data_IF_422902936171
#
_entry.id   IF_422902936171
#
_cell.length_a   1.000
_cell.length_b   1.000
_cell.length_c   1.000
_cell.angle_alpha   90.00
_cell.angle_beta   90.00
_cell.angle_gamma   90.00
#
_symmetry.space_group_name_H-M   'P 1'
#
loop_
_entity.id
_entity.type
_entity.pdbx_description
1 polymer ?
#
# COMPACT_ATOMS: atom_id res chain seq x y z
N UNK A 1 15.44 18.57 -1.67
CA UNK A 1 14.37 19.03 0.87
C UNK A 1 14.73 20.43 0.45
N UNK A 2 16.12 20.68 -0.30
CA UNK A 2 16.78 21.98 -0.38
C UNK A 2 16.13 23.49 -0.83
N UNK A 3 14.88 23.15 -1.53
CA UNK A 3 14.07 24.24 -2.30
C UNK A 3 13.07 24.91 -1.36
N UNK A 4 12.48 23.98 -0.15
CA UNK A 4 11.65 24.36 0.53
C UNK A 4 11.91 24.82 1.83
N UNK A 5 12.94 24.00 2.16
CA UNK A 5 13.81 24.42 3.53
C UNK A 5 13.78 26.48 3.72
N UNK A 6 14.77 26.55 2.51
CA UNK A 6 15.27 27.96 2.65
C UNK A 6 13.87 29.25 2.55
N UNK A 7 13.02 28.88 2.87
CA UNK A 7 11.84 29.88 2.81
C UNK A 7 11.32 30.04 4.16
N UNK A 8 12.03 29.93 5.17
CA UNK A 8 11.48 29.59 6.71
C UNK A 8 11.93 30.88 7.76
N UNK A 9 12.47 32.07 7.11
CA UNK A 9 13.50 32.76 7.16
C UNK A 9 13.70 33.32 8.79
N UNK A 10 12.56 33.58 9.39
CA UNK A 10 12.99 34.50 10.97
C UNK A 10 11.87 33.90 12.34
N UNK A 11 10.83 32.48 11.55
CA UNK A 11 10.57 31.35 12.79
C UNK A 11 12.16 31.13 13.96
N UNK A 12 12.26 31.20 15.11
CA UNK A 12 13.03 30.62 15.95
C UNK A 12 13.28 29.17 15.71
N UNK A 13 12.02 28.35 15.86
CA UNK A 13 11.80 26.85 15.61
C UNK A 13 12.16 26.33 14.56
N UNK A 14 11.72 26.95 13.54
CA UNK A 14 12.37 26.63 11.76
C UNK A 14 13.95 26.71 12.29
N UNK A 15 14.74 27.73 12.31
CA UNK A 15 15.79 28.02 12.37
C UNK A 15 16.40 26.66 13.33
N UNK A 16 16.16 26.66 14.36
CA UNK A 16 16.93 25.44 15.29
C UNK A 16 16.53 23.97 14.27
N UNK A 17 15.07 23.93 14.09
CA UNK A 17 15.42 22.61 13.02
C UNK A 17 16.01 22.64 11.49
N UNK A 18 16.14 23.20 11.16
CA UNK A 18 17.05 23.49 9.60
C UNK A 18 18.48 23.34 10.23
N UNK A 19 19.22 23.86 11.74
CA UNK A 19 20.23 23.48 12.13
C UNK A 19 20.43 22.30 12.42
N UNK A 20 19.19 21.17 12.79
CA UNK A 20 19.23 19.91 13.54
C UNK A 20 19.25 19.24 12.31
N UNK A 21 18.39 19.54 11.31
CA UNK A 21 18.66 19.16 9.78
C UNK A 21 20.54 18.88 9.26
N UNK A 22 21.00 19.94 9.44
CA UNK A 22 22.18 20.11 8.84
C UNK A 22 23.29 18.79 9.91
N UNK A 23 23.04 19.01 11.11
CA UNK A 23 23.92 18.21 12.15
C UNK A 23 23.34 16.84 12.01
N UNK A 24 22.22 16.60 11.44
CA UNK A 24 22.09 14.79 11.41
C UNK A 24 22.27 14.67 9.72
N UNK A 25 22.02 15.56 8.66
CA UNK A 25 21.99 14.97 7.25
C UNK A 25 23.49 14.98 6.35
N UNK A 26 24.13 16.44 6.91
CA UNK A 26 25.31 16.64 6.66
C UNK A 26 26.53 16.41 7.41
N UNK A 27 26.40 16.60 8.94
CA UNK A 27 27.45 16.43 9.75
C UNK A 27 27.22 14.85 10.33
N UNK A 28 25.98 14.04 9.88
CA UNK A 28 26.30 12.29 10.12
C UNK A 28 26.06 12.55 12.00
N UNK A 29 25.87 13.31 12.53
CA UNK A 29 25.51 13.07 14.05
C UNK A 29 23.76 12.68 14.42
N UNK A 30 23.63 12.03 15.57
CA UNK A 30 22.67 11.70 16.37
C UNK A 30 21.83 12.66 16.42
N UNK A 31 20.39 12.66 16.78
CA UNK A 31 19.55 13.70 17.26
C UNK A 31 19.48 14.19 18.72
N UNK A 32 20.16 13.23 19.65
CA UNK A 32 20.61 13.30 20.85
C UNK A 32 19.03 13.66 21.53
N UNK A 33 19.19 14.30 22.90
CA UNK A 33 17.78 14.38 23.64
C UNK A 33 17.50 15.76 23.45
N UNK A 34 18.17 16.73 23.46
CA UNK A 34 17.89 18.13 22.90
C UNK A 34 17.46 18.18 21.26
N UNK A 35 17.39 17.45 20.75
CA UNK A 35 17.25 16.87 18.74
C UNK A 35 15.72 16.78 19.13
N UNK A 36 15.39 15.73 19.88
CA UNK A 36 14.12 14.83 20.27
C UNK A 36 13.27 15.94 21.27
N UNK A 37 13.69 16.86 21.90
CA UNK A 37 13.11 17.76 22.72
C UNK A 37 12.23 18.75 21.40
N UNK A 38 13.58 18.86 20.90
CA UNK A 38 12.62 20.29 19.61
C UNK A 38 12.21 19.44 18.84
N UNK A 39 12.07 18.50 18.22
CA UNK A 39 10.85 17.71 17.49
C UNK A 39 9.55 17.71 17.96
N UNK A 40 9.42 17.36 19.62
CA UNK A 40 8.37 17.49 20.24
C UNK A 40 7.62 19.15 20.19
N UNK A 41 8.43 19.56 20.31
CA UNK A 41 7.87 21.30 20.53
C UNK A 41 7.52 21.91 19.40
N UNK A 42 8.37 21.13 17.83
CA UNK A 42 7.66 21.63 16.97
C UNK A 42 6.73 21.08 16.09
N UNK A 43 6.31 19.82 16.91
CA UNK A 43 4.81 19.15 16.69
C UNK A 43 3.75 19.88 17.20
N UNK A 44 3.67 20.34 18.43
CA UNK A 44 3.11 21.12 19.19
C UNK A 44 2.65 22.38 18.72
N UNK A 45 3.74 22.74 17.70
CA UNK A 45 3.88 24.39 17.52
C UNK A 45 1.99 24.51 16.61
N UNK A 46 1.28 25.20 17.53
CA UNK A 46 -0.11 25.83 16.57
C UNK A 46 0.03 26.13 15.14
N UNK A 47 0.99 27.22 15.17
CA UNK A 47 0.90 28.30 13.64
C UNK A 47 2.49 28.48 12.96
N UNK A 48 2.46 28.62 12.04
CA UNK A 48 4.35 29.22 11.53
C UNK A 48 3.37 30.31 10.60
N UNK A 49 3.65 31.65 11.62
CA UNK A 49 3.05 32.91 10.50
C UNK A 49 3.66 33.45 9.24
N UNK A 50 4.61 32.94 8.72
CA UNK A 50 6.22 33.52 8.54
C UNK A 50 6.04 33.35 6.60
N UNK A 51 4.94 32.53 6.25
CA UNK A 51 5.58 32.46 4.80
C UNK A 51 3.72 32.90 3.85
N UNK A 52 4.22 33.82 3.29
CA UNK A 52 3.27 34.19 1.75
C UNK A 52 3.62 33.25 1.21
N UNK A 53 2.56 32.42 0.75
CA UNK A 53 2.48 31.48 -0.30
C UNK A 53 2.02 32.36 -1.67
N UNK A 54 2.93 32.37 -2.74
CA UNK A 54 2.45 32.84 -3.58
C UNK A 54 0.78 32.53 -4.49
N UNK A 55 0.10 33.29 -4.26
CA UNK A 55 -1.29 33.20 -4.86
C UNK A 55 -2.56 32.76 -3.79
N UNK A 56 -1.91 32.35 -2.52
CA UNK A 56 -2.75 32.07 -0.99
C UNK A 56 -2.66 33.42 -0.45
N UNK A 57 -3.98 33.78 0.69
CA UNK A 57 -4.05 34.63 1.43
C UNK A 57 -3.06 33.92 2.81
N UNK A 58 -2.90 35.30 3.39
CA UNK A 58 -2.10 34.95 4.49
C UNK A 58 -2.68 33.74 5.65
N UNK A 59 -3.72 33.75 5.90
CA UNK A 59 -4.49 33.14 6.48
C UNK A 59 -4.20 31.30 5.58
N UNK A 60 -4.68 31.31 4.46
CA UNK A 60 -4.23 30.18 3.86
C UNK A 60 -3.07 29.59 3.52
N UNK A 61 -1.87 30.86 3.44
CA UNK A 61 -0.65 30.50 3.60
C UNK A 61 -0.10 29.66 4.92
N UNK A 62 -0.70 30.45 5.68
CA UNK A 62 0.17 29.61 7.11
C UNK A 62 -0.64 28.29 7.70
N UNK A 63 -2.19 28.09 6.92
CA UNK A 63 -2.24 26.29 6.79
C UNK A 63 -1.27 25.62 6.19
N UNK A 64 -1.51 26.17 5.37
CA UNK A 64 0.04 25.26 4.02
C UNK A 64 1.00 24.95 5.14
N UNK A 65 1.80 26.13 5.06
CA UNK A 65 2.62 26.31 6.28
C UNK A 65 2.95 25.25 6.89
N UNK A 66 1.99 25.64 7.99
CA UNK A 66 2.18 24.65 8.96
C UNK A 66 1.89 22.94 8.91
N UNK A 67 0.89 22.88 7.58
CA UNK A 67 1.10 21.50 7.82
C UNK A 67 2.28 20.92 7.14
N UNK A 68 3.03 21.57 6.11
CA UNK A 68 4.69 20.99 5.86
C UNK A 68 5.09 21.07 6.22
N UNK A 69 5.14 22.19 7.55
CA UNK A 69 6.13 21.96 8.81
C UNK A 69 5.96 20.82 10.04
N UNK A 70 4.55 20.36 9.49
CA UNK A 70 4.37 19.23 10.66
C UNK A 70 4.78 18.04 9.66
N UNK A 71 4.37 17.87 8.57
CA UNK A 71 4.81 17.07 8.04
C UNK A 71 6.82 16.74 7.80
N UNK A 72 7.34 17.94 7.64
CA UNK A 72 8.85 17.52 7.89
C UNK A 72 9.51 17.01 9.09
N UNK A 73 8.65 17.98 10.21
CA UNK A 73 9.16 17.48 11.54
C UNK A 73 9.13 15.51 11.62
N UNK A 74 7.47 15.25 11.18
CA UNK A 74 7.30 14.04 11.49
C UNK A 74 8.15 13.31 10.68
N UNK A 75 8.61 13.89 9.17
CA UNK A 75 10.15 12.88 8.86
C UNK A 75 10.88 12.74 9.58
N UNK A 76 11.47 13.63 10.13
CA UNK A 76 12.90 13.60 11.01
C UNK A 76 12.42 12.62 12.53
N UNK A 77 10.98 12.20 12.86
CA UNK A 77 10.90 11.92 14.37
C UNK A 77 10.99 10.10 13.26
N UNK A 78 10.37 10.22 12.08
CA UNK A 78 10.42 8.47 11.45
C UNK A 78 11.96 8.46 10.92
N UNK A 79 12.93 9.36 10.96
CA UNK A 79 14.10 9.21 10.85
C UNK A 79 14.83 8.63 12.05
N UNK A 80 14.38 9.44 13.38
CA UNK A 80 14.86 8.78 14.40
C UNK A 80 14.47 7.48 14.90
N UNK A 81 13.30 7.04 14.22
CA UNK A 81 13.21 5.94 14.92
C UNK A 81 13.63 4.78 14.37
N UNK A 82 13.79 4.82 12.78
CA UNK A 82 14.37 4.22 12.01
C UNK A 82 16.12 3.99 12.40
N UNK A 83 16.85 4.66 12.95
CA UNK A 83 18.07 4.97 13.55
C UNK A 83 17.84 4.21 14.68
N UNK A 84 17.32 3.51 15.21
CA UNK A 84 17.14 3.16 16.79
C UNK A 84 17.23 4.05 17.34
N UNK A 85 17.08 5.57 17.57
CA UNK A 85 17.32 6.02 18.58
C UNK A 85 16.00 6.00 19.39
N UNK A 86 16.35 6.64 20.62
CA UNK A 86 15.23 6.10 22.16
C UNK A 86 13.98 7.08 22.16
N UNK A 87 13.22 7.21 21.30
CA UNK A 87 12.41 8.19 21.37
C UNK A 87 11.25 8.27 22.32
N UNK A 88 10.89 9.04 23.30
CA UNK A 88 9.98 9.05 23.92
C UNK A 88 8.67 9.33 23.82
N UNK A 89 8.08 8.24 25.63
CA UNK A 89 6.44 8.46 24.84
C UNK A 89 5.69 9.59 24.88
N UNK A 90 6.30 10.66 25.43
CA UNK A 90 5.74 12.11 25.04
C UNK A 90 6.00 12.89 23.85
N UNK A 91 6.77 12.72 22.83
CA UNK A 91 7.24 12.70 21.69
C UNK A 91 6.09 11.91 20.70
N UNK A 92 5.84 10.85 20.89
CA UNK A 92 5.05 9.75 20.44
C UNK A 92 3.70 10.03 20.32
N UNK A 93 2.85 10.96 21.93
CA UNK A 93 2.00 11.24 22.11
C UNK A 93 1.38 12.64 21.02
N UNK A 94 2.68 13.48 20.72
CA UNK A 94 2.68 14.26 20.11
C UNK A 94 2.61 14.02 18.52
N UNK A 95 3.23 13.08 18.28
CA UNK A 95 2.77 12.79 16.82
C UNK A 95 1.22 12.34 16.70
N UNK A 96 0.85 11.79 17.60
CA UNK A 96 -0.49 11.26 17.22
C UNK A 96 -1.01 12.22 17.20
N UNK A 97 -1.00 13.67 17.93
CA UNK A 97 -2.08 14.57 18.17
C UNK A 97 -2.29 15.44 17.48
N UNK A 98 -0.98 15.33 16.02
CA UNK A 98 -1.51 15.91 15.06
C UNK A 98 -2.05 15.22 13.82
N UNK A 99 -3.25 14.35 14.18
CA UNK A 99 -4.14 13.90 13.71
C UNK A 99 -5.63 14.82 14.26
N UNK A 100 -5.34 15.36 15.12
CA UNK A 100 -6.25 16.14 15.79
C UNK A 100 -6.29 17.45 15.67
N UNK A 101 -5.37 18.28 14.93
CA UNK A 101 -5.53 19.73 15.55
C UNK A 101 -5.86 20.81 14.33
N UNK A 102 -6.13 19.81 13.11
CA UNK A 102 -6.07 20.38 11.80
C UNK A 102 -7.74 20.85 11.62
N UNK A 103 -8.19 21.87 12.01
CA UNK A 103 -9.52 22.28 11.80
C UNK A 103 -9.76 23.56 10.93
N UNK A 104 -9.10 24.02 10.23
CA UNK A 104 -8.90 25.08 9.72
C UNK A 104 -9.76 24.66 8.48
N UNK A 105 -10.77 25.56 7.68
CA UNK A 105 -11.80 25.59 6.44
C UNK A 105 -11.09 26.38 5.85
N UNK A 106 -10.44 26.56 4.49
CA UNK A 106 -10.16 27.62 3.40
C UNK A 106 -11.60 27.41 2.71
N UNK A 107 -11.85 28.10 1.33
CA UNK A 107 -12.71 28.01 0.87
C UNK A 107 -12.23 28.05 -1.05
N UNK A 108 -10.61 28.46 -0.73
CA UNK A 108 -10.11 28.30 -2.24
C UNK A 108 -9.83 26.73 -2.41
N UNK A 109 -10.19 26.73 -3.76
CA UNK A 109 -10.19 25.38 -3.70
C UNK A 109 -8.94 24.39 -4.32
N UNK A 110 -7.81 25.34 -4.71
CA UNK A 110 -6.42 25.13 -4.67
C UNK A 110 -5.82 24.93 -3.34
N UNK A 111 -6.26 25.58 -2.08
CA UNK A 111 -5.97 25.87 -0.77
C UNK A 111 -6.28 24.01 -0.13
N UNK A 112 -7.50 23.70 -0.57
CA UNK A 112 -8.47 22.41 -0.04
C UNK A 112 -7.65 21.14 -0.53
N UNK A 113 -7.26 21.23 -1.95
CA UNK A 113 -6.56 20.24 -2.64
C UNK A 113 -5.63 19.76 -1.87
N UNK A 114 -4.42 20.96 -1.73
CA UNK A 114 -3.00 21.18 -1.50
C UNK A 114 -3.22 20.44 0.07
N UNK A 115 -3.58 20.42 1.07
CA UNK A 115 -4.39 20.55 2.71
C UNK A 115 -4.82 19.11 2.46
N UNK A 116 -5.80 18.96 1.57
CA UNK A 116 -5.91 17.13 1.82
C UNK A 116 -4.62 16.48 1.16
N UNK A 117 -3.75 16.89 0.15
CA UNK A 117 -2.45 16.17 -0.07
C UNK A 117 -1.81 16.24 1.05
N UNK A 118 -1.49 17.06 2.19
CA UNK A 118 -0.60 16.93 2.82
C UNK A 118 -1.07 16.66 4.12
N UNK A 119 -2.54 16.21 4.40
CA UNK A 119 -3.24 15.63 5.84
C UNK A 119 -2.87 14.07 5.62
N UNK A 120 -3.12 13.67 4.52
CA UNK A 120 -2.74 12.38 3.96
C UNK A 120 -1.48 12.02 4.04
N UNK A 121 -0.44 12.60 3.76
CA UNK A 121 0.89 12.46 4.06
C UNK A 121 1.24 12.61 5.30
N UNK A 122 0.72 13.82 5.87
CA UNK A 122 1.07 13.50 7.68
C UNK A 122 0.60 12.31 8.15
N UNK A 123 -0.85 11.64 7.86
CA UNK A 123 -1.24 10.34 8.32
C UNK A 123 -0.79 9.37 8.10
N UNK A 124 0.02 8.95 7.00
CA UNK A 124 0.65 7.90 6.63
C UNK A 124 2.20 8.13 7.40
N UNK A 125 2.52 8.82 7.62
CA UNK A 125 3.65 9.33 8.43
C UNK A 125 3.11 8.69 10.01
N UNK A 126 1.96 9.29 10.74
CA UNK A 126 2.24 9.10 11.56
C UNK A 126 1.52 7.36 12.03
N UNK A 127 1.10 6.97 10.66
CA UNK A 127 1.07 5.41 10.70
C UNK A 127 1.90 4.59 10.71
N UNK A 128 3.37 4.90 9.95
CA UNK A 128 4.38 4.48 10.13
C UNK A 128 4.83 4.79 11.77
N UNK A 129 4.94 5.61 11.62
CA UNK A 129 5.95 6.21 13.22
C UNK A 129 5.26 4.57 14.37
N UNK A 130 3.90 4.65 14.35
CA UNK A 130 3.11 4.40 15.44
C UNK A 130 3.44 2.81 14.73
N UNK A 131 3.71 2.07 13.52
CA UNK A 131 3.88 0.79 13.70
C UNK A 131 5.43 0.65 14.11
N UNK A 132 6.73 1.36 13.72
CA UNK A 132 7.37 1.09 13.68
C UNK A 132 7.60 1.09 15.29
N UNK A 133 7.59 1.52 15.81
CA UNK A 133 7.31 1.77 17.39
C UNK A 133 6.45 1.12 18.01
N UNK A 134 5.49 0.52 17.78
CA UNK A 134 4.32 -0.06 18.45
C UNK A 134 3.84 0.46 19.14
N UNK A 135 3.30 1.73 19.38
CA UNK A 135 3.12 2.73 20.06
C UNK A 135 2.04 3.26 19.25
N UNK A 136 0.68 3.14 20.56
CA UNK A 136 -0.34 4.41 20.80
C UNK A 136 -1.01 4.76 21.43
N UNK A 137 -1.09 6.27 21.92
CA UNK A 137 -1.93 6.38 22.93
C UNK A 137 -3.61 5.88 23.10
N UNK A 138 -4.13 6.39 24.36
CA UNK A 138 -5.85 6.33 24.68
C UNK A 138 -6.52 6.69 23.59
N UNK A 139 -6.30 8.30 23.53
CA UNK A 139 -7.17 9.34 22.78
C UNK A 139 -7.11 8.34 21.25
N UNK A 140 -5.89 8.07 20.85
CA UNK A 140 -6.06 7.14 19.60
C UNK A 140 -6.87 5.87 19.69
N UNK A 141 -6.96 4.88 20.61
CA UNK A 141 -7.61 3.79 21.04
C UNK A 141 -8.64 3.95 20.93
N UNK A 142 -8.98 5.08 21.72
CA UNK A 142 -10.52 5.64 21.58
C UNK A 142 -11.13 5.94 20.56
N UNK A 143 -10.77 6.45 19.49
CA UNK A 143 -11.16 7.17 18.43
C UNK A 143 -11.40 6.46 17.32
N UNK A 144 -10.67 5.20 17.56
CA UNK A 144 -10.45 3.94 16.84
C UNK A 144 -11.64 3.55 16.80
N UNK A 145 -12.05 2.40 18.21
CA UNK A 145 -12.86 1.42 18.70
C UNK A 145 -13.99 2.43 18.81
N UNK A 146 -14.47 3.51 19.01
CA UNK A 146 -15.59 4.42 18.86
C UNK A 146 -16.08 4.47 17.30
N UNK A 147 -14.69 4.11 16.35
CA UNK A 147 -15.22 4.66 14.90
C UNK A 147 -15.70 5.93 15.03
N UNK A 148 -14.69 6.87 15.62
CA UNK A 148 -15.16 8.73 15.62
C UNK A 148 -14.32 8.73 14.40
N UNK A 149 -13.25 8.64 13.95
CA UNK A 149 -12.36 8.73 12.49
C UNK A 149 -12.46 8.00 11.35
N UNK A 150 -12.55 9.04 10.19
CA UNK A 150 -12.36 8.19 9.01
C UNK A 150 -12.38 6.81 8.92
N UNK A 151 -12.39 5.66 7.66
CA UNK A 151 -12.16 4.48 7.66
C UNK A 151 -10.61 4.41 7.52
N UNK A 152 -10.60 5.26 6.50
CA UNK A 152 -9.50 5.38 5.90
C UNK A 152 -7.94 5.26 7.06
N UNK A 153 -8.12 6.28 7.92
CA UNK A 153 -7.59 6.41 9.36
C UNK A 153 -8.05 4.84 10.09
N UNK A 154 -9.11 4.57 10.42
CA UNK A 154 -9.49 3.40 11.52
C UNK A 154 -8.53 2.43 11.41
N UNK A 155 -9.17 1.73 9.96
CA UNK A 155 -8.45 0.59 9.46
C UNK A 155 -7.00 0.62 9.68
N UNK A 156 -6.15 1.78 9.63
CA UNK A 156 -4.94 1.21 9.76
C UNK A 156 -4.52 0.75 11.06
N UNK A 157 -5.10 2.01 11.93
CA UNK A 157 -4.69 1.34 13.33
C UNK A 157 -5.34 0.54 13.72
N UNK A 158 -6.67 -0.37 13.73
CA UNK A 158 -7.12 -1.45 13.92
C UNK A 158 -5.87 -2.06 14.54
N UNK A 159 -5.32 -2.96 14.08
CA UNK A 159 -4.26 -3.95 14.47
C UNK A 159 -3.16 -3.69 15.98
N UNK A 160 -3.37 -2.24 16.10
CA UNK A 160 -2.38 -1.24 17.14
C UNK A 160 -3.32 -0.99 18.22
N UNK A 161 -4.66 -0.87 18.24
CA UNK A 161 -5.66 -0.76 19.01
C UNK A 161 -5.96 -2.02 19.84
N UNK A 162 -6.17 -2.11 21.27
CA UNK A 162 -6.50 -2.56 22.55
C UNK A 162 -7.63 -2.29 22.88
N UNK A 163 -8.61 -3.57 23.19
CA UNK A 163 -9.97 -3.58 23.91
C UNK A 163 -11.17 -3.67 22.81
N UNK A 164 -12.52 -3.77 23.22
CA UNK A 164 -13.10 -3.77 22.12
C UNK A 164 -13.99 -2.92 21.36
N UNK A 165 -14.28 -3.40 20.09
CA UNK A 165 -14.45 -2.13 19.30
C UNK A 165 -15.92 -2.66 18.60
N UNK A 166 -16.44 -0.73 18.51
CA UNK A 166 -17.90 -0.62 18.11
C UNK A 166 -17.83 -1.01 16.26
N UNK A 167 -16.77 -1.24 15.72
CA UNK A 167 -17.19 -1.30 14.77
C UNK A 167 -17.12 -3.34 14.53
N UNK A 168 -17.89 -3.97 14.06
CA UNK A 168 -17.78 -5.22 13.87
C UNK A 168 -16.62 -5.71 12.56
N UNK A 169 -16.15 -4.71 11.95
CA UNK A 169 -14.98 -4.62 10.69
C UNK A 169 -13.68 -4.71 11.28
N UNK A 170 -13.76 -3.54 12.68
CA UNK A 170 -12.68 -3.14 12.82
C UNK A 170 -12.38 -4.39 14.09
N UNK A 171 -12.89 -5.07 14.08
CA UNK A 171 -12.59 -5.76 15.68
C UNK A 171 -12.37 -7.30 14.63
N UNK A 172 -12.88 -7.69 13.43
CA UNK A 172 -12.19 -8.60 12.23
C UNK A 172 -10.51 -8.39 12.25
N UNK A 173 -10.75 -7.32 11.41
CA UNK A 173 -9.24 -6.19 11.28
C UNK A 173 -8.23 -6.77 12.57
N UNK A 174 -8.68 -6.41 13.57
CA UNK A 174 -8.00 -6.46 14.81
C UNK A 174 -7.29 -7.78 15.60
N UNK A 175 -8.27 -8.87 15.05
CA UNK A 175 -8.31 -10.11 15.05
C UNK A 175 -7.37 -11.28 14.67
N UNK A 176 -7.57 -10.30 13.25
CA UNK A 176 -7.59 -11.33 12.11
C UNK A 176 -7.40 -12.36 12.19
N UNK A 177 -8.70 -12.77 12.13
CA UNK A 177 -9.72 -14.01 12.18
C UNK A 177 -9.69 -14.69 10.78
N UNK A 178 -8.86 -15.34 10.47
CA UNK A 178 -8.67 -15.97 9.28
C UNK A 178 -10.08 -16.60 8.12
N UNK A 179 -10.52 -16.29 7.59
CA UNK A 179 -11.49 -16.38 7.32
C UNK A 179 -12.19 -15.90 5.53
N UNK A 180 -12.90 -16.32 5.17
CA UNK A 180 -13.66 -14.94 4.22
C UNK A 180 -14.11 -13.97 4.17
N UNK A 181 -14.43 -13.67 5.67
CA UNK A 181 -14.78 -12.26 5.89
C UNK A 181 -13.85 -11.59 6.34
N UNK A 182 -13.00 -11.81 6.92
CA UNK A 182 -11.15 -11.31 6.88
C UNK A 182 -10.71 -11.05 5.22
N UNK A 183 -11.09 -11.82 4.27
CA UNK A 183 -10.48 -11.49 3.31
C UNK A 183 -11.66 -10.71 2.51
N UNK A 184 -12.90 -10.38 2.10
CA UNK A 184 -13.87 -9.44 1.74
C UNK A 184 -13.27 -7.64 2.21
N UNK A 185 -13.25 -7.90 3.87
CA UNK A 185 -12.35 -6.81 4.56
C UNK A 185 -11.54 -6.31 3.56
N UNK A 186 -10.35 -7.32 3.86
CA UNK A 186 -8.90 -6.70 3.00
C UNK A 186 -9.06 -6.19 2.17
N UNK A 187 -10.09 -7.17 0.74
CA UNK A 187 -10.63 -6.85 -0.34
C UNK A 187 -11.21 -4.93 -0.68
N UNK A 188 -11.58 -4.78 0.14
CA UNK A 188 -12.50 -3.67 0.41
C UNK A 188 -11.50 -2.68 0.34
N UNK A 189 -10.47 -3.04 1.66
CA UNK A 189 -9.70 -2.12 2.34
C UNK A 189 -8.06 -1.76 1.68
N UNK A 190 -7.74 -2.56 1.01
CA UNK A 190 -6.65 -3.08 0.01
C UNK A 190 -5.85 -1.16 -0.07
N UNK A 191 -6.71 -0.20 -1.09
CA UNK A 191 -6.06 0.67 -1.61
C UNK A 191 -6.21 1.51 -0.12
N UNK A 192 -6.93 1.73 0.92
CA UNK A 192 -6.79 2.48 1.92
C UNK A 192 -5.39 1.88 2.85
N UNK A 193 -4.86 1.05 3.09
CA UNK A 193 -4.30 0.38 3.90
C UNK A 193 -2.49 0.55 3.08
N UNK A 194 -1.83 1.45 4.50
CA UNK A 194 -0.70 1.85 3.99
C UNK A 194 0.34 0.29 3.63
N UNK A 195 1.29 0.54 2.93
CA UNK A 195 2.09 -0.72 3.05
C UNK A 195 3.07 -1.49 4.56
N UNK A 196 3.30 -0.76 5.02
CA UNK A 196 3.55 -1.51 6.55
C UNK A 196 2.54 -1.74 7.19
N UNK A 197 1.37 -1.54 7.26
CA UNK A 197 -0.04 -2.05 7.56
C UNK A 197 -0.15 -3.61 6.84
N UNK A 198 -0.01 -3.85 5.42
CA UNK A 198 -0.46 -4.70 4.54
C UNK A 198 0.60 -5.81 5.09
N UNK A 199 1.71 -5.46 5.50
CA UNK A 199 3.04 -6.45 5.56
C UNK A 199 2.97 -6.59 7.04
N UNK A 200 2.69 -6.14 7.95
CA UNK A 200 2.78 -6.48 9.07
C UNK A 200 1.24 -7.54 9.21
N UNK A 201 -0.11 -7.34 8.67
CA UNK A 201 -1.29 -8.44 8.25
C UNK A 201 -0.33 -9.38 7.71
N UNK A 202 0.56 -9.53 6.89
CA UNK A 202 0.89 -10.59 6.32
C UNK A 202 1.93 -11.31 7.22
N UNK A 203 2.49 -10.63 8.24
CA UNK A 203 3.47 -11.49 8.79
C UNK A 203 2.98 -11.68 10.12
N UNK A 204 1.57 -11.34 10.60
CA UNK A 204 0.90 -11.93 11.69
C UNK A 204 -0.17 -13.14 11.05
N UNK A 205 -0.64 -13.20 9.61
CA UNK A 205 -1.26 -14.16 9.27
C UNK A 205 -0.53 -15.43 9.29
N UNK A 206 0.64 -15.64 8.38
CA UNK A 206 1.71 -16.46 8.52
C UNK A 206 2.27 -17.08 9.85
N UNK A 207 1.98 -16.22 10.87
CA UNK A 207 1.94 -16.94 12.40
C UNK A 207 0.53 -18.08 12.81
N UNK A 208 -0.28 -17.51 12.34
CA UNK A 208 -1.65 -18.08 12.30
C UNK A 208 -2.14 -19.42 11.10
N UNK A 209 -1.20 -19.84 10.66
CA UNK A 209 -1.07 -20.42 9.29
C UNK A 209 -1.86 -21.95 9.83
N UNK A 210 -2.88 -22.58 9.00
CA UNK A 210 -3.53 -23.98 9.68
C UNK A 210 -3.84 -24.94 8.40
N UNK A 211 -3.84 -26.19 8.39
CA UNK A 211 -4.35 -26.77 6.79
C UNK A 211 -5.88 -26.28 6.81
N UNK A 212 -6.89 -26.08 7.60
CA UNK A 212 -7.78 -25.69 7.88
C UNK A 212 -8.13 -24.23 6.91
N UNK A 213 -7.71 -23.09 7.05
CA UNK A 213 -7.45 -21.70 6.73
C UNK A 213 -6.64 -21.43 5.27
N UNK A 214 -5.95 -22.58 4.92
CA UNK A 214 -4.79 -22.08 3.64
C UNK A 214 -5.44 -21.08 2.67
N UNK A 215 -6.79 -21.23 2.17
CA UNK A 215 -7.82 -21.10 1.17
C UNK A 215 -7.87 -19.40 1.69
N UNK A 216 -8.21 -18.78 2.40
CA UNK A 216 -7.99 -17.46 3.33
C UNK A 216 -6.72 -16.83 3.35
N UNK A 217 -5.68 -17.57 3.40
CA UNK A 217 -4.24 -17.21 3.87
C UNK A 217 -4.07 -17.03 2.07
N UNK A 218 -3.62 -18.02 0.98
CA UNK A 218 -3.93 -17.52 -0.22
C UNK A 218 -4.55 -15.96 -0.74
N UNK A 219 -5.89 -15.96 -0.68
CA UNK A 219 -6.82 -14.77 -0.61
C UNK A 219 -6.04 -13.66 -0.09
N UNK A 220 -5.71 -13.41 0.91
CA UNK A 220 -4.91 -12.92 1.72
C UNK A 220 -4.17 -11.89 1.49
N UNK A 221 -3.02 -13.07 1.20
CA UNK A 221 -1.45 -12.88 0.23
C UNK A 221 -1.89 -12.04 -1.02
N UNK A 222 -3.27 -12.83 -2.08
CA UNK A 222 -3.08 -12.44 -3.10
C UNK A 222 -3.67 -11.54 -3.22
N UNK A 223 -3.96 -10.40 -2.10
CA UNK A 223 -4.89 -8.91 -2.32
C UNK A 223 -3.90 -8.13 -1.64
N UNK A 224 -3.21 -8.39 -0.61
CA UNK A 224 -2.40 -7.82 0.25
C UNK A 224 -0.78 -7.25 0.17
N UNK A 225 0.37 -8.70 -0.73
CA UNK A 225 1.37 -9.18 -0.32
C UNK A 225 1.97 -8.05 -1.81
N UNK A 226 2.95 -7.33 -1.40
CA UNK A 226 4.07 -6.53 -2.15
C UNK A 226 5.42 -6.83 -1.72
N UNK A 227 5.28 -8.49 -1.25
CA UNK A 227 7.23 -8.61 -0.81
C UNK A 227 7.69 -9.57 -1.59
N UNK A 228 8.30 -10.31 -1.86
CA UNK A 228 9.02 -11.76 -2.07
C UNK A 228 10.05 -12.26 -1.03
N UNK A 229 9.29 -12.76 -0.11
CA UNK A 229 10.04 -13.73 0.70
C UNK A 229 10.61 -15.10 0.52
N UNK A 230 11.59 -15.75 1.08
CA UNK A 230 11.51 -16.92 0.38
C UNK A 230 10.80 -18.12 1.14
N UNK A 231 10.59 -17.51 2.88
CA UNK A 231 9.88 -18.67 3.18
C UNK A 231 8.37 -18.53 3.11
N UNK A 232 8.20 -17.39 2.46
CA UNK A 232 6.58 -17.63 1.63
C UNK A 232 6.39 -19.07 0.56
N UNK A 233 7.61 -19.23 0.27
CA UNK A 233 7.54 -20.22 -1.36
C UNK A 233 6.95 -21.67 -0.26
N UNK A 234 7.48 -21.48 1.26
CA UNK A 234 7.56 -22.64 1.80
C UNK A 234 5.65 -22.93 2.50
N UNK A 235 4.74 -22.14 2.17
CA UNK A 235 3.43 -22.49 2.53
C UNK A 235 3.50 -23.51 1.71
N UNK A 236 2.40 -24.82 2.57
CA UNK A 236 1.60 -25.81 2.33
C UNK A 236 1.09 -25.45 0.80
N UNK A 237 1.04 -26.34 -0.38
CA UNK A 237 0.14 -26.04 -1.29
C UNK A 237 -0.93 -27.34 -0.93
N UNK A 238 -2.08 -26.24 -1.67
CA UNK A 238 -3.50 -27.58 -1.82
C UNK A 238 -4.01 -26.98 -2.66
N UNK A 239 -4.67 -28.06 -2.95
CA UNK A 239 -5.46 -27.84 -4.62
C UNK A 239 -6.60 -27.10 -4.65
N UNK A 240 -6.19 -25.66 -4.63
CA UNK A 240 -7.37 -24.69 -5.24
C UNK A 240 -6.90 -23.72 -5.77
N UNK A 241 -8.18 -22.75 -6.32
CA UNK A 241 -7.71 -21.74 -7.49
C UNK A 241 -7.27 -21.02 -6.79
N UNK A 242 -7.40 -20.35 -5.36
CA UNK A 242 -6.71 -19.09 -4.96
C UNK A 242 -5.62 -19.50 -4.80
N UNK A 243 -4.51 -20.92 -4.76
CA UNK A 243 -2.95 -21.25 -4.95
C UNK A 243 -2.38 -20.48 -6.07
N UNK A 244 -3.21 -20.55 -7.05
CA UNK A 244 -2.28 -19.42 -8.42
C UNK A 244 -2.20 -18.54 -7.97
N UNK A 245 -3.56 -17.45 -7.57
CA UNK A 245 -3.48 -16.23 -7.34
C UNK A 245 -2.25 -16.09 -5.95
N UNK A 246 -1.87 -16.92 -4.47
CA UNK A 246 -0.98 -16.73 -3.98
C UNK A 246 0.32 -16.77 -4.62
N UNK A 247 0.77 -17.69 -5.52
CA UNK A 247 2.02 -17.91 -6.04
C UNK A 247 2.33 -16.69 -7.03
N UNK A 248 1.25 -16.05 -7.78
CA UNK A 248 1.16 -14.81 -8.53
C UNK A 248 1.44 -13.60 -7.26
N UNK A 249 1.40 -13.58 -6.35
CA UNK A 249 1.47 -12.58 -5.25
C UNK A 249 2.87 -12.58 -4.74
N UNK A 250 3.59 -13.67 -4.60
CA UNK A 250 4.84 -13.83 -4.83
C UNK A 250 6.08 -13.26 -5.99
N UNK A 251 5.74 -13.80 -7.27
CA UNK A 251 6.47 -12.63 -7.99
C UNK A 251 6.93 -11.69 -7.90
N UNK A 252 8.29 -11.31 -7.82
CA UNK A 252 9.31 -9.79 -7.54
C UNK A 252 10.34 -9.51 -8.15
N UNK A 253 11.07 -10.66 -8.38
CA UNK A 253 12.18 -10.66 -9.48
C UNK A 253 12.35 -11.97 -10.35
N UNK A 254 13.30 -12.01 -10.97
CA UNK A 254 13.30 -13.20 -12.27
C UNK A 254 13.08 -13.97 -11.53
N UNK A 255 14.19 -14.62 -10.62
CA UNK A 255 13.93 -15.95 -9.99
C UNK A 255 12.50 -16.34 -9.29
N UNK A 256 12.21 -15.47 -8.54
CA UNK A 256 10.90 -16.10 -8.14
C UNK A 256 9.64 -16.32 -9.48
N UNK A 257 9.77 -15.21 -10.71
CA UNK A 257 9.07 -16.02 -11.99
C UNK A 257 9.17 -16.93 -12.28
N UNK A 258 10.48 -17.51 -12.30
CA UNK A 258 11.00 -18.61 -13.20
C UNK A 258 10.09 -20.08 -12.09
N UNK A 259 10.44 -19.68 -10.84
CA UNK A 259 9.71 -21.06 -9.59
C UNK A 259 8.42 -21.00 -9.82
N UNK A 260 8.09 -20.06 -9.97
CA UNK A 260 6.33 -19.64 -10.16
C UNK A 260 6.01 -20.67 -11.38
N UNK A 261 6.42 -20.18 -12.26
CA UNK A 261 6.47 -20.47 -13.66
C UNK A 261 6.31 -21.73 -13.75
N UNK A 262 7.98 -22.81 -13.60
CA UNK A 262 7.81 -24.31 -13.58
C UNK A 262 6.59 -24.47 -12.40
N UNK A 263 6.27 -24.29 -11.52
CA UNK A 263 5.11 -24.98 -10.90
C UNK A 263 3.91 -24.60 -10.88
N UNK A 264 3.60 -23.59 -11.89
CA UNK A 264 2.46 -23.75 -12.60
C UNK A 264 2.10 -24.10 -14.08
N UNK A 265 3.29 -24.60 -14.52
CA UNK A 265 2.93 -24.65 -15.97
C UNK A 265 1.94 -25.48 -16.31
N UNK A 266 1.19 -26.63 -15.65
CA UNK A 266 0.09 -27.37 -16.04
C UNK A 266 -1.14 -26.37 -16.10
N UNK A 267 -1.12 -25.27 -14.79
CA UNK A 267 -2.43 -24.59 -15.16
C UNK A 267 -2.52 -23.39 -16.02
N UNK A 268 -1.12 -23.21 -16.01
CA UNK A 268 -1.63 -22.63 -17.93
C UNK A 268 -1.89 -23.24 -18.65
N UNK A 269 -1.88 -23.86 -18.97
CA UNK A 269 -1.94 -25.06 -20.22
C UNK A 269 -3.52 -25.66 -20.10
N UNK A 270 -4.01 -25.71 -18.85
CA UNK A 270 -5.64 -26.02 -18.35
C UNK A 270 -6.60 -24.15 -18.99
N UNK A 271 -5.78 -23.17 -18.52
CA UNK A 271 -6.28 -22.23 -19.09
C UNK A 271 -6.41 -21.98 -20.29
N UNK A 272 -5.65 -22.02 -21.05
CA UNK A 272 -4.88 -22.13 -22.87
C UNK A 272 -6.32 -22.95 -23.45
N UNK A 273 -6.46 -23.88 -23.20
CA UNK A 273 -8.16 -24.99 -22.77
C UNK A 273 -9.05 -24.37 -22.13
N UNK A 274 -9.23 -23.88 -21.34
CA UNK A 274 -10.30 -23.31 -20.67
C UNK A 274 -10.89 -21.94 -22.28
N UNK A 275 -10.15 -21.25 -22.35
CA UNK A 275 -10.08 -20.07 -23.58
C UNK A 275 -10.38 -20.68 -24.63
N UNK A 276 -9.80 -21.53 -24.74
CA UNK A 276 -10.46 -22.19 -26.55
C UNK A 276 -11.95 -22.88 -26.25
N UNK A 277 -12.09 -23.69 -25.70
CA UNK A 277 -13.16 -23.92 -24.56
C UNK A 277 -14.37 -22.75 -25.11
N UNK A 278 -13.85 -21.70 -24.12
CA UNK A 278 -15.10 -20.30 -23.98
C UNK A 278 -14.87 -19.84 -25.16
N UNK A 279 -14.20 -19.59 -26.14
CA UNK A 279 -14.32 -19.28 -27.39
C UNK A 279 -15.11 -20.06 -27.93
N UNK A 280 -14.90 -21.63 -27.92
CA UNK A 280 -16.05 -22.39 -29.28
C UNK A 280 -17.74 -22.22 -28.89
N UNK A 281 -17.62 -22.21 -27.23
CA UNK A 281 -19.04 -22.00 -26.82
C UNK A 281 -19.66 -20.69 -27.09
N UNK A 282 -19.06 -19.53 -27.13
CA UNK A 282 -19.69 -18.27 -27.69
C UNK A 282 -20.03 -17.76 -29.09
N UNK A 283 -18.95 -18.52 -29.94
CA UNK A 283 -19.14 -18.81 -31.07
C UNK A 283 -20.44 -19.27 -31.54
N UNK A 284 -20.86 -20.20 -30.73
CA UNK A 284 -22.35 -21.10 -30.99
C UNK A 284 -23.51 -20.76 -29.93
N UNK A 285 -23.41 -19.07 -29.37
CA UNK A 285 -24.23 -18.16 -28.51
C UNK A 285 -25.09 -18.85 -27.26
N UNK A 286 -23.97 -19.99 -26.95
CA UNK A 286 -25.10 -20.75 -26.16
C UNK A 286 -24.75 -20.63 -24.39
N UNK A 287 -23.20 -19.86 -24.24
CA UNK A 287 -23.48 -19.65 -22.48
C UNK A 287 -23.04 -18.46 -22.24
N UNK A 288 -22.98 -18.14 -20.56
CA UNK A 288 -22.22 -17.05 -20.08
C UNK A 288 -21.43 -17.79 -18.86
N UNK A 289 -20.57 -17.36 -19.22
CA UNK A 289 -19.27 -18.13 -17.91
C UNK A 289 -19.87 -18.01 -16.83
N UNK A 290 -19.31 -19.17 -15.93
CA UNK A 290 -19.39 -19.27 -14.52
C UNK A 290 -18.73 -18.34 -13.58
N UNK A 291 -19.29 -17.56 -12.26
CA UNK A 291 -18.53 -16.68 -11.89
C UNK A 291 -16.99 -17.60 -11.39
N UNK A 292 -16.90 -18.62 -10.67
CA UNK A 292 -16.03 -19.45 -10.48
C UNK A 292 -14.52 -19.41 -11.52
N UNK A 293 -15.55 -19.98 -13.16
CA UNK A 293 -14.56 -20.08 -13.87
C UNK A 293 -13.49 -18.61 -14.30
N UNK A 294 -14.35 -17.71 -13.97
CA UNK A 294 -14.01 -16.15 -14.31
C UNK A 294 -12.89 -15.83 -13.00
N UNK A 295 -13.39 -16.23 -12.00
CA UNK A 295 -12.36 -16.05 -10.91
C UNK A 295 -10.93 -16.73 -11.28
N UNK A 296 -11.01 -17.99 -11.45
CA UNK A 296 -9.53 -19.06 -12.01
C UNK A 296 -9.09 -18.72 -13.38
N UNK A 297 -9.80 -18.15 -14.39
CA UNK A 297 -9.08 -17.14 -15.56
C UNK A 297 -8.41 -15.78 -14.93
N UNK A 298 -9.02 -15.20 -14.02
CA UNK A 298 -8.77 -13.30 -13.52
C UNK A 298 -7.23 -14.03 -12.65
N UNK A 299 -7.09 -15.33 -12.04
CA UNK A 299 -5.85 -15.43 -11.38
C UNK A 299 -4.88 -15.94 -12.22
N UNK A 300 -5.15 -16.70 -13.11
CA UNK A 300 -4.38 -16.98 -14.59
C UNK A 300 -3.87 -15.86 -14.86
N UNK A 301 -4.78 -15.18 -15.85
CA UNK A 301 -4.21 -13.89 -16.20
C UNK A 301 -3.28 -13.08 -15.27
N UNK A 302 -3.33 -12.80 -14.25
CA UNK A 302 -2.64 -12.03 -13.40
C UNK A 302 -1.25 -12.51 -13.17
N UNK A 303 -1.24 -13.88 -13.01
CA UNK A 303 -0.23 -14.59 -12.99
C UNK A 303 0.79 -14.81 -14.07
N UNK A 304 0.34 -14.84 -15.84
CA UNK A 304 0.54 -14.88 -16.64
C UNK A 304 1.15 -13.28 -17.07
N UNK A 305 0.09 -12.09 -16.65
CA UNK A 305 0.82 -10.23 -16.77
C UNK A 305 2.47 -10.42 -15.62
N UNK A 306 2.55 -11.17 -14.85
CA UNK A 306 3.65 -11.04 -13.35
C UNK A 306 4.27 -11.49 -14.05
N UNK A 307 4.36 -13.05 -14.64
CA UNK A 307 5.55 -14.10 -15.12
C UNK A 307 6.05 -12.93 -16.36
N UNK A 308 5.34 -12.20 -16.98
CA UNK A 308 5.98 -12.34 -18.29
C UNK A 308 6.51 -10.54 -18.27
N UNK A 309 6.30 -10.21 -17.64
CA UNK A 309 7.17 -9.08 -16.91
C UNK A 309 8.62 -9.31 -17.40
N UNK A 310 9.33 -10.81 -17.23
CA UNK A 310 10.02 -11.35 -16.71
C UNK A 310 11.06 -12.16 -17.75
N UNK A 311 9.64 -13.38 -18.05
CA UNK A 311 9.66 -14.57 -19.07
C UNK A 311 8.75 -14.57 -19.85
N UNK A 312 9.06 -13.73 -21.20
CA UNK A 312 7.98 -13.57 -21.92
C UNK A 312 7.46 -14.61 -22.94
N UNK A 313 8.97 -15.24 -22.89
CA UNK A 313 8.91 -16.52 -24.23
C UNK A 313 8.25 -17.60 -23.97
N UNK A 314 7.60 -17.71 -23.06
CA UNK A 314 6.65 -18.87 -22.16
C UNK A 314 5.32 -18.43 -22.96
N UNK A 315 4.53 -17.34 -23.00
CA UNK A 315 3.10 -16.81 -23.00
C UNK A 315 3.21 -16.78 -24.07
N UNK A 316 4.23 -16.23 -25.42
CA UNK A 316 3.33 -16.03 -26.72
C UNK A 316 2.76 -17.10 -27.06
N UNK A 317 2.20 -18.24 -26.80
CA UNK A 317 1.27 -19.04 -27.24
C UNK A 317 -0.43 -18.24 -27.18
N UNK A 318 -0.41 -17.48 -25.79
CA UNK A 318 -1.60 -17.28 -25.44
C UNK A 318 -2.14 -15.89 -26.36
N UNK A 319 -1.15 -15.08 -27.24
CA UNK A 319 -1.13 -14.00 -27.71
C UNK A 319 -2.62 -14.55 -28.62
N UNK A 320 -2.28 -15.57 -29.30
CA UNK A 320 -3.62 -15.19 -30.63
C UNK A 320 -4.82 -15.72 -30.05
N UNK A 321 -4.67 -16.60 -28.41
CA UNK A 321 -5.54 -17.08 -28.12
C UNK A 321 -6.82 -15.73 -27.21
N UNK A 322 -6.11 -14.58 -26.82
CA UNK A 322 -6.10 -13.61 -26.15
C UNK A 322 -6.99 -12.72 -27.41
N UNK A 323 -6.12 -12.36 -28.43
CA UNK A 323 -6.96 -11.81 -29.40
C UNK A 323 -8.32 -12.64 -29.70
N UNK A 324 -8.17 -13.41 -29.79
CA UNK A 324 -9.94 -14.25 -30.18
C UNK A 324 -11.06 -14.04 -28.75
N UNK A 325 -9.91 -13.65 -27.93
CA UNK A 325 -11.17 -13.85 -26.62
C UNK A 325 -11.67 -12.74 -26.18
N UNK A 326 -10.81 -11.14 -26.58
CA UNK A 326 -11.61 -10.14 -26.48
C UNK A 326 -12.48 -9.40 -27.00
N UNK A 327 -13.03 -9.67 -28.62
CA UNK A 327 -14.28 -9.35 -29.25
C UNK A 327 -15.75 -10.53 -28.19
N UNK A 328 -15.39 -11.19 -27.27
CA UNK A 328 -15.99 -12.09 -26.71
C UNK A 328 -16.97 -11.43 -25.33
N UNK A 329 -17.97 -11.94 -25.17
CA UNK A 329 -18.48 -11.47 -24.06
C UNK A 329 -18.13 -11.73 -22.65
N UNK A 330 -16.72 -11.21 -22.15
CA UNK A 330 -16.04 -11.54 -20.85
C UNK A 330 -16.46 -10.09 -20.25
N UNK A 331 -16.14 -10.47 -18.68
CA UNK A 331 -16.21 -9.45 -17.76
C UNK A 331 -15.37 -8.19 -17.89
N UNK A 332 -14.95 -7.37 -18.13
CA UNK A 332 -14.93 -5.46 -18.02
C UNK A 332 -13.05 -6.09 -17.53
N UNK A 333 -13.46 -6.44 -16.49
CA UNK A 333 -11.79 -7.11 -15.57
C UNK A 333 -10.92 -7.67 -16.36
N UNK A 334 -11.35 -8.48 -17.21
CA UNK A 334 -10.69 -9.31 -17.68
C UNK A 334 -10.13 -8.99 -18.96
N UNK A 335 -10.96 -8.29 -19.82
CA UNK A 335 -10.89 -7.46 -21.23
C UNK A 335 -9.29 -6.97 -20.64
N UNK A 336 -9.10 -6.07 -19.26
CA UNK A 336 -8.61 -5.44 -19.12
C UNK A 336 -7.08 -5.67 -18.76
N UNK A 337 -7.10 -6.99 -18.46
CA UNK A 337 -6.05 -7.66 -17.75
C UNK A 337 -5.09 -8.45 -19.00
N UNK A 338 -6.00 -8.82 -20.16
CA UNK A 338 -5.52 -9.28 -21.66
C UNK A 338 -4.72 -7.43 -22.23
N UNK A 339 -5.32 -6.77 -22.14
CA UNK A 339 -5.12 -5.84 -22.64
C UNK A 339 -3.64 -5.43 -21.92
N UNK A 340 -3.91 -5.48 -20.74
CA UNK A 340 -2.25 -4.93 -20.01
C UNK A 340 -1.20 -6.12 -20.49
N UNK A 341 -1.40 -7.40 -20.52
CA UNK A 341 -0.53 -8.35 -20.93
C UNK A 341 -0.02 -7.98 -22.52
N UNK A 342 -1.07 -7.82 -23.24
CA UNK A 342 -0.94 -7.49 -25.00
C UNK A 342 -0.01 -6.19 -24.89
N UNK A 343 -0.40 -5.43 -24.34
CA UNK A 343 0.35 -3.65 -24.87
C UNK A 343 1.99 -4.50 -23.89
N UNK A 344 2.23 -5.14 -22.83
CA UNK A 344 3.43 -5.35 -21.98
C UNK A 344 4.47 -5.87 -23.43
N UNK A 345 3.50 -7.25 -23.97
CA UNK A 345 4.38 -7.71 -25.26
C UNK A 345 4.99 -7.03 -26.39
N UNK A 346 3.74 -5.81 -26.65
CA UNK A 346 4.20 -4.56 -27.70
C UNK A 346 5.90 -3.61 -27.50
N UNK A 347 5.56 -3.58 -26.08
CA UNK A 347 6.71 -3.15 -25.52
C UNK A 347 8.21 -3.90 -25.84
N UNK A 348 7.94 -4.48 -25.15
CA UNK A 348 8.77 -5.73 -25.28
C UNK A 348 9.80 -5.63 -26.55
N UNK A 349 9.23 -5.94 -27.94
CA UNK A 349 9.43 -6.04 -28.60
C UNK A 349 9.48 -5.01 -28.95
N UNK A 350 9.05 -4.04 -29.02
CA UNK A 350 9.56 -2.30 -30.08
C UNK A 350 11.16 -2.16 -29.69
N UNK A 351 11.53 -2.83 -27.86
CA UNK A 351 13.01 -2.59 -27.00
C UNK A 351 14.03 -2.97 -28.06
N UNK A 352 13.45 -4.51 -28.15
CA UNK A 352 14.12 -5.77 -29.11
C UNK A 352 14.45 -5.35 -30.27
N UNK A 353 13.82 -4.85 -30.85
CA UNK A 353 13.90 -4.01 -32.62
C UNK A 353 14.67 -3.41 -32.75
N UNK A 354 15.03 -2.06 -31.63
CA UNK A 354 15.66 -0.97 -31.48
C UNK A 354 16.87 -1.38 -31.07
N UNK A 355 17.09 -1.74 -29.77
CA UNK A 355 18.42 -2.40 -28.79
C UNK A 355 18.82 -3.62 -30.06
N UNK A 356 18.68 -4.83 -31.15
CA UNK A 356 19.28 -5.35 -31.80
C UNK A 356 19.54 -4.80 -33.88
N UNK A 357 18.71 -3.57 -33.76
CA UNK A 357 19.53 -2.68 -35.23
C UNK A 357 18.48 -3.87 -36.15
N UNK A 358 16.82 -4.86 -35.86
CA UNK A 358 16.28 -5.08 -36.71
C UNK A 358 15.18 -4.29 -37.62
#
# INVERSE_FOLDING_TARGET
>A
MDTLMNIFSNNKIVKELQELSRKIFEEKEEFGPEGLSLLKRALETVSIEDMRIKNFSKSDSNIISTLIFKQNTLNFVKYAVETRETVTNDLLDSVIDVLYDIKDCSKNLAVILEKQRLEREIFYLVVDICYLTKYTNEKLQLSVREKTMPDELSVNFALLSTGPFKSYELSVLNELKINNVLVNFLTGYKNKLRKIVKETIIDEVCKKITTNNLESVYSIFFVLNERTKKEFFEIEEKQCDEYIAFMSSLIGDLDSAEYVYEKLSSSFDRMEEALKQFIFYSKEKTLKMSTRDEALIFYILNTVEKISAYKTSGFYKFLGVFQDVLPLNISIRNKAKIYEILVHFIMTRRVYKEECGL
#
